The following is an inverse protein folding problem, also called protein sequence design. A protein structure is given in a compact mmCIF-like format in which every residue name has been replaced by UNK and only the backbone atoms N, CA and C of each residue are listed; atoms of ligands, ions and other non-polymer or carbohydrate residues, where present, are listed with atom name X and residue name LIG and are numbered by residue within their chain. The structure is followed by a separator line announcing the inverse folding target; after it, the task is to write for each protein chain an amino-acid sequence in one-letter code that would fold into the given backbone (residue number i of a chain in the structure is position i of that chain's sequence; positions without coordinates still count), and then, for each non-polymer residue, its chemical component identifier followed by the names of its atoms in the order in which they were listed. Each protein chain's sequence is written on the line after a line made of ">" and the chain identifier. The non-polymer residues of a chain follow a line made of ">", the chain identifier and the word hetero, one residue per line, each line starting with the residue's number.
data_IF_917286120060
#
_entry.id   IF_917286120060
#
_cell.length_a   1.000
_cell.length_b   1.000
_cell.length_c   1.000
_cell.angle_alpha   90.00
_cell.angle_beta   90.00
_cell.angle_gamma   90.00
#
_symmetry.space_group_name_H-M   'P 1'
#
loop_
_entity.id
_entity.type
_entity.pdbx_description
1 polymer ?
#
# COMPACT_ATOMS: atom_id res chain seq x y z
N UNK A 1 -22.04 -20.18 10.72
CA UNK A 1 -21.69 -20.09 9.15
C UNK A 1 -20.86 -21.28 8.78
N UNK A 2 -21.20 -21.94 8.18
CA UNK A 2 -20.18 -22.36 7.21
C UNK A 2 -18.92 -22.01 7.02
N UNK A 3 -18.03 -21.57 7.62
CA UNK A 3 -16.72 -21.13 6.91
C UNK A 3 -16.41 -21.78 4.96
N UNK A 4 -16.45 -20.82 4.21
CA UNK A 4 -16.01 -21.71 2.66
C UNK A 4 -14.42 -21.30 3.03
N UNK A 5 -13.95 -22.12 2.33
CA UNK A 5 -12.26 -22.32 2.15
C UNK A 5 -11.59 -21.26 1.71
N UNK A 6 -12.54 -20.06 0.98
CA UNK A 6 -12.42 -18.66 0.26
C UNK A 6 -11.25 -17.74 1.59
N UNK A 7 -10.35 -17.01 0.94
CA UNK A 7 -9.60 -15.90 1.45
C UNK A 7 -10.52 -14.76 1.75
N UNK A 8 -10.77 -14.36 2.82
CA UNK A 8 -11.80 -13.06 2.84
C UNK A 8 -10.69 -11.69 2.76
N UNK A 9 -10.69 -11.39 2.09
CA UNK A 9 -9.77 -10.12 1.67
C UNK A 9 -10.68 -8.24 1.99
N UNK A 10 -10.08 -7.42 2.69
CA UNK A 10 -10.72 -6.32 2.97
C UNK A 10 -9.44 -5.28 2.34
N UNK A 11 -10.09 -4.42 1.14
CA UNK A 11 -9.18 -3.22 1.06
C UNK A 11 -9.55 -1.95 1.73
N UNK A 12 -8.36 -1.05 1.85
CA UNK A 12 -8.88 -0.01 2.27
C UNK A 12 -8.23 0.74 2.17
N UNK A 13 -8.64 2.25 1.82
CA UNK A 13 -8.14 3.42 1.52
C UNK A 13 -7.62 4.25 2.10
N UNK A 14 -5.89 4.22 2.12
CA UNK A 14 -5.30 4.90 3.04
C UNK A 14 -5.46 6.28 2.84
N UNK A 15 -6.54 6.63 3.41
CA UNK A 15 -6.31 8.34 3.86
C UNK A 15 -6.03 9.14 4.92
N UNK A 16 -5.26 10.55 4.74
CA UNK A 16 -5.13 10.81 6.12
C UNK A 16 -6.36 12.05 6.01
N UNK A 17 -6.96 11.70 6.95
CA UNK A 17 -8.18 13.36 7.13
C UNK A 17 -7.40 14.95 7.16
N UNK A 18 -7.50 15.28 6.37
CA UNK A 18 -6.99 16.81 6.14
C UNK A 18 -7.82 17.74 7.63
N UNK A 19 -8.97 17.58 7.43
CA UNK A 19 -9.84 18.58 8.14
C UNK A 19 -10.40 18.05 9.03
N UNK A 20 -10.57 16.82 8.87
CA UNK A 20 -11.84 15.96 9.71
C UNK A 20 -10.66 14.43 9.81
N UNK A 21 -10.66 14.26 11.35
CA UNK A 21 -9.58 13.40 12.03
C UNK A 21 -10.27 11.94 11.62
N UNK A 22 -12.04 12.50 12.12
CA UNK A 22 -12.91 10.58 11.71
C UNK A 22 -13.04 10.11 10.31
N UNK A 23 -12.81 10.92 9.37
CA UNK A 23 -12.47 10.58 8.24
C UNK A 23 -10.86 9.89 7.54
N UNK A 24 -10.23 10.03 8.77
CA UNK A 24 -8.84 9.16 8.66
C UNK A 24 -9.08 7.50 8.84
N UNK A 25 -8.43 6.88 7.84
CA UNK A 25 -8.27 5.30 7.81
C UNK A 25 -8.51 4.81 9.16
N UNK A 26 -8.10 4.83 10.29
CA UNK A 26 -7.88 4.67 11.11
C UNK A 26 -8.93 4.70 12.34
N UNK A 27 -9.21 5.94 12.18
CA UNK A 27 -10.59 6.09 12.61
C UNK A 27 -11.81 5.71 12.49
N UNK A 28 -11.70 5.47 11.24
CA UNK A 28 -12.84 5.03 10.38
C UNK A 28 -13.40 3.02 10.90
N UNK A 29 -11.70 2.98 10.50
CA UNK A 29 -11.66 1.57 10.66
C UNK A 29 -11.49 0.68 12.11
N UNK A 30 -11.77 1.47 13.16
CA UNK A 30 -12.02 1.33 14.56
C UNK A 30 -13.94 1.76 15.41
N UNK A 31 -13.94 2.76 14.15
CA UNK A 31 -15.47 2.94 14.75
C UNK A 31 -16.12 2.67 14.20
N UNK A 32 -16.38 1.90 13.07
CA UNK A 32 -17.47 1.87 11.45
C UNK A 32 -17.01 0.39 11.18
N UNK A 33 -15.99 -0.77 11.44
CA UNK A 33 -16.01 -1.80 11.32
C UNK A 33 -15.83 -2.61 12.98
N UNK A 34 -17.26 -3.24 13.08
CA UNK A 34 -17.19 -3.70 14.62
C UNK A 34 -16.10 -5.10 14.62
N UNK A 35 -15.58 -5.29 15.90
CA UNK A 35 -14.46 -6.58 15.79
C UNK A 35 -15.07 -7.68 15.51
N UNK A 36 -16.64 -7.74 15.71
CA UNK A 36 -16.85 -9.25 15.57
C UNK A 36 -16.72 -9.27 13.83
N UNK A 37 -16.73 -8.44 12.80
CA UNK A 37 -16.40 -8.38 12.04
C UNK A 37 -14.82 -8.80 11.24
N UNK A 38 -14.37 -7.65 12.03
CA UNK A 38 -12.64 -7.71 11.76
C UNK A 38 -12.26 -8.62 12.00
N UNK A 39 -12.40 -9.81 13.42
CA UNK A 39 -11.95 -10.93 13.43
C UNK A 39 -12.57 -12.15 12.12
N UNK A 40 -13.29 -11.94 11.16
CA UNK A 40 -13.72 -12.73 9.79
C UNK A 40 -12.76 -12.02 8.71
N UNK A 41 -11.81 -11.38 9.09
CA UNK A 41 -11.13 -10.88 8.13
C UNK A 41 -9.70 -11.54 8.01
N UNK A 42 -9.44 -12.29 7.00
CA UNK A 42 -8.18 -13.57 6.60
C UNK A 42 -7.10 -12.34 6.47
N UNK A 43 -7.09 -11.20 5.61
CA UNK A 43 -6.21 -10.16 4.78
C UNK A 43 -6.89 -8.72 5.13
N UNK A 44 -6.08 -8.06 5.58
CA UNK A 44 -6.64 -6.24 5.45
C UNK A 44 -5.50 -5.95 4.39
N UNK A 45 -6.26 -5.24 3.34
CA UNK A 45 -5.02 -4.74 2.64
C UNK A 45 -5.21 -2.84 2.74
N UNK A 46 -4.22 -2.75 2.01
CA UNK A 46 -4.20 -1.07 1.94
C UNK A 46 -4.28 -0.63 0.63
N UNK A 47 -4.64 0.22 -0.14
CA UNK A 47 -4.66 0.74 -0.93
C UNK A 47 -3.92 2.37 -1.33
N UNK A 48 -2.68 2.54 -1.55
CA UNK A 48 -1.69 3.50 -1.33
C UNK A 48 -1.16 4.19 -2.24
N UNK A 49 -1.44 5.66 -2.38
CA UNK A 49 -0.68 6.68 -3.38
C UNK A 49 -0.22 7.57 -2.84
N UNK A 50 0.95 7.64 -2.15
CA UNK A 50 1.67 8.73 -1.40
C UNK A 50 1.81 10.53 -2.25
N UNK A 51 1.62 9.94 -3.50
CA UNK A 51 1.34 11.37 -3.82
C UNK A 51 -0.02 11.82 -3.32
N UNK A 52 -0.87 11.41 -3.60
CA UNK A 52 -2.17 11.50 -2.81
C UNK A 52 -2.31 12.21 -1.40
N UNK A 53 -1.81 10.70 -0.63
CA UNK A 53 -2.08 10.93 1.00
C UNK A 53 -0.44 10.43 1.24
N UNK A 54 0.24 12.02 1.56
CA UNK A 54 1.68 11.38 1.84
C UNK A 54 1.93 10.76 3.48
N UNK A 55 2.69 9.53 3.29
CA UNK A 55 2.88 8.46 4.16
C UNK A 55 4.39 9.03 4.93
N UNK A 56 5.37 9.72 3.97
CA UNK A 56 6.43 9.78 3.97
C UNK A 56 7.70 8.47 3.82
N UNK A 57 8.35 8.58 4.87
CA UNK A 57 9.14 7.15 5.30
C UNK A 57 9.00 6.55 6.21
N UNK A 58 7.02 6.54 6.76
CA UNK A 58 6.78 6.11 7.54
C UNK A 58 6.05 4.89 7.34
N UNK A 59 5.83 3.96 6.05
CA UNK A 59 5.20 2.86 5.95
C UNK A 59 4.84 2.07 6.63
N UNK A 60 6.02 1.63 7.65
CA UNK A 60 6.38 0.62 8.74
C UNK A 60 4.86 1.14 9.70
N UNK A 61 5.45 2.43 10.35
CA UNK A 61 3.71 2.53 11.33
C UNK A 61 2.52 2.48 10.75
N UNK A 62 2.57 2.68 9.03
CA UNK A 62 0.86 2.97 8.79
C UNK A 62 0.49 1.59 9.12
N UNK A 63 1.48 0.52 8.20
CA UNK A 63 1.13 -0.98 8.03
C UNK A 63 1.05 -1.54 9.80
N UNK A 64 1.66 -0.99 10.91
CA UNK A 64 1.70 -1.58 12.11
C UNK A 64 -0.02 -1.16 12.66
N UNK A 65 -0.28 0.51 12.43
CA UNK A 65 -1.42 0.96 12.48
C UNK A 65 -2.53 0.13 12.54
N UNK A 66 -2.42 -0.69 10.79
CA UNK A 66 -3.53 -1.12 9.98
C UNK A 66 -3.43 -2.44 11.25
N UNK A 67 -2.45 -3.10 11.49
CA UNK A 67 -2.40 -4.36 12.14
C UNK A 67 -2.83 -4.00 13.41
N UNK A 68 -2.29 -3.12 14.17
CA UNK A 68 -3.17 -2.90 15.45
C UNK A 68 -4.64 -2.75 15.45
N UNK A 69 -5.11 -2.77 14.55
CA UNK A 69 -6.92 -2.42 14.33
C UNK A 69 -7.31 -3.44 13.66
N UNK A 70 -6.07 -4.85 13.21
CA UNK A 70 -6.84 -5.74 12.76
C UNK A 70 -6.14 -7.02 12.86
N UNK A 71 -5.60 -6.93 13.95
CA UNK A 71 -5.27 -7.70 14.96
C UNK A 71 -4.87 -9.30 14.42
N UNK A 72 -6.14 -9.72 13.97
CA UNK A 72 -6.43 -11.27 13.47
C UNK A 72 -5.85 -11.68 12.01
N UNK A 73 -5.86 -10.60 11.67
CA UNK A 73 -5.84 -10.48 9.76
C UNK A 73 -4.43 -10.41 9.63
N UNK A 74 -3.67 -10.99 8.48
CA UNK A 74 -2.43 -10.74 7.72
C UNK A 74 -2.49 -8.97 7.16
N UNK A 75 -1.43 -8.30 6.90
CA UNK A 75 -1.28 -7.45 6.43
C UNK A 75 -0.73 -7.41 4.48
N UNK A 76 -1.56 -6.53 3.84
CA UNK A 76 -1.22 -6.58 2.24
C UNK A 76 -1.50 -5.64 2.05
N UNK A 77 -0.20 -4.87 1.14
CA UNK A 77 -0.49 -3.93 0.26
C UNK A 77 -0.93 -3.76 -1.12
N UNK A 78 -2.38 -4.16 -1.17
CA UNK A 78 -3.20 -4.67 -2.24
C UNK A 78 -2.97 -3.59 -3.32
N UNK A 79 -2.71 -2.42 -3.46
CA UNK A 79 -2.55 -0.83 -4.59
C UNK A 79 -1.98 -0.28 -4.60
N UNK A 80 -0.84 -0.20 -4.43
CA UNK A 80 0.32 1.00 -5.04
C UNK A 80 0.66 1.58 -6.10
N UNK A 81 0.54 3.34 -6.16
CA UNK A 81 0.99 3.99 -7.13
C UNK A 81 1.92 4.80 -6.45
N UNK A 82 2.42 5.78 -7.39
CA UNK A 82 3.21 6.59 -7.55
C UNK A 82 3.80 7.89 -8.66
N UNK A 83 2.94 8.69 -9.06
CA UNK A 83 2.61 9.32 -9.92
C UNK A 83 1.73 8.82 -10.84
N UNK A 84 1.85 9.07 -12.24
CA UNK A 84 0.79 9.09 -12.99
C UNK A 84 0.42 9.83 -13.95
N UNK A 85 -0.20 9.21 -15.23
CA UNK A 85 -0.54 10.27 -16.73
C UNK A 85 -1.24 11.70 -15.53
N UNK A 86 -2.12 12.05 -14.81
CA UNK A 86 -2.84 12.98 -13.83
C UNK A 86 -1.62 13.86 -12.86
N UNK A 87 -0.73 12.63 -12.19
CA UNK A 87 -0.23 13.26 -10.92
C UNK A 87 1.53 14.09 -11.69
N UNK A 88 1.78 13.77 -12.85
CA UNK A 88 3.20 14.42 -13.16
C UNK A 88 3.77 15.76 -12.51
N UNK A 89 2.88 16.60 -12.29
CA UNK A 89 3.28 17.48 -11.10
C UNK A 89 3.82 17.42 -10.03
N UNK A 90 3.76 15.92 -9.34
CA UNK A 90 4.23 15.87 -8.04
C UNK A 90 2.42 16.13 -7.13
N UNK A 91 2.85 16.30 -5.63
CA UNK A 91 4.19 16.32 -4.75
C UNK A 91 5.07 15.18 -5.01
N UNK A 92 6.29 15.27 -5.57
CA UNK A 92 7.34 14.26 -5.45
C UNK A 92 8.28 13.63 -3.75
N UNK A 93 7.55 13.17 -2.76
CA UNK A 93 7.96 12.76 -1.68
C UNK A 93 9.19 12.23 -1.60
N UNK A 94 9.71 11.48 -2.82
CA UNK A 94 10.40 10.47 -2.96
C UNK A 94 11.46 10.94 -3.83
N UNK A 95 11.25 11.59 -4.21
CA UNK A 95 12.23 12.26 -5.39
C UNK A 95 11.84 13.69 -6.40
N UNK A 96 12.22 13.67 -7.81
CA UNK A 96 11.96 15.09 -8.41
C UNK A 96 10.70 14.52 -9.66
N UNK A 97 10.55 15.62 -9.96
CA UNK A 97 9.54 15.51 -11.10
C UNK A 97 10.12 15.34 -12.20
N UNK A 98 11.61 15.62 -12.04
CA UNK A 98 12.71 15.43 -13.46
C UNK A 98 13.20 14.04 -13.76
N UNK A 99 12.77 13.51 -12.39
CA UNK A 99 13.65 11.54 -12.52
C UNK A 99 12.13 11.20 -11.69
N UNK A 100 11.14 10.62 -12.46
CA UNK A 100 10.22 10.38 -12.12
C UNK A 100 10.18 8.72 -12.23
N UNK A 101 11.31 8.26 -12.55
CA UNK A 101 11.33 6.86 -12.45
C UNK A 101 12.10 6.58 -11.23
N UNK A 102 13.22 7.21 -10.68
CA UNK A 102 13.82 6.98 -9.31
C UNK A 102 12.45 7.79 -8.37
N UNK A 103 12.11 8.42 -8.48
CA UNK A 103 11.19 8.70 -7.34
C UNK A 103 9.84 7.07 -7.30
N UNK A 104 9.54 6.24 -8.48
CA UNK A 104 8.74 5.64 -8.02
C UNK A 104 9.18 4.28 -7.55
N UNK A 105 10.44 4.28 -8.19
CA UNK A 105 11.34 2.90 -7.86
C UNK A 105 11.50 3.07 -6.17
N UNK A 106 11.81 4.29 -5.73
CA UNK A 106 12.46 4.74 -3.99
C UNK A 106 10.82 4.23 -3.62
N UNK A 107 10.15 4.45 -3.91
CA UNK A 107 8.01 4.41 -3.42
C UNK A 107 7.87 2.62 -3.58
N UNK A 108 8.48 1.78 -4.63
CA UNK A 108 8.36 0.70 -4.31
C UNK A 108 9.26 -0.08 -3.73
N UNK A 109 10.43 0.28 -3.55
CA UNK A 109 11.42 -0.10 -2.77
C UNK A 109 10.75 -0.19 -1.13
N UNK A 110 10.53 1.33 -0.90
CA UNK A 110 10.40 1.57 0.73
C UNK A 110 9.04 0.97 1.12
N UNK A 111 8.15 1.04 0.48
CA UNK A 111 6.56 0.21 0.72
C UNK A 111 6.83 -1.33 0.68
N UNK A 112 7.21 -1.56 -0.35
CA UNK A 112 7.87 -3.22 -0.41
C UNK A 112 8.67 -3.92 0.83
N UNK A 113 9.46 -2.93 1.00
CA UNK A 113 10.30 -3.29 1.96
C UNK A 113 9.82 -3.61 3.71
N UNK A 114 9.02 -2.46 3.86
CA UNK A 114 8.24 -2.47 5.07
C UNK A 114 7.18 -3.23 4.83
N UNK A 115 6.72 -3.19 3.94
CA UNK A 115 5.02 -4.73 3.82
C UNK A 115 6.07 -6.35 4.15
N UNK A 116 7.16 -6.62 3.07
CA UNK A 116 7.67 -7.74 3.30
C UNK A 116 8.79 -8.20 4.75
N UNK A 117 8.71 -7.19 5.11
CA UNK A 117 9.67 -7.14 6.61
C UNK A 117 8.58 -7.21 7.76
N UNK A 118 7.55 -7.97 7.44
CA UNK A 118 6.50 -7.89 8.70
C UNK A 118 6.13 -9.79 8.18
N UNK A 119 5.93 -10.39 9.66
CA UNK A 119 5.88 -11.55 10.24
C UNK A 119 4.64 -12.28 9.47
N UNK A 120 3.56 -10.81 9.20
CA UNK A 120 2.33 -10.80 9.14
C UNK A 120 1.80 -10.77 7.79
N UNK A 121 3.03 -10.46 6.81
CA UNK A 121 3.01 -10.01 5.21
C UNK A 121 1.85 -11.23 4.60
N UNK A 122 1.16 -11.04 3.92
CA UNK A 122 0.35 -11.46 2.93
C UNK A 122 0.62 -11.52 1.42
N UNK A 123 2.67 -11.40 0.83
CA UNK A 123 3.09 -11.09 -0.35
C UNK A 123 3.48 -9.87 -0.29
N UNK A 124 4.21 -9.67 -1.94
CA UNK A 124 4.82 -8.01 -1.77
C UNK A 124 2.92 -7.54 -2.66
N UNK A 125 3.36 -6.06 -2.44
CA UNK A 125 2.48 -5.14 -3.15
C UNK A 125 2.17 -5.14 -4.67
N UNK A 126 0.75 -4.96 -4.91
CA UNK A 126 0.02 -5.09 -6.01
C UNK A 126 0.97 -3.96 -7.01
N UNK A 127 1.78 -3.33 -7.32
CA UNK A 127 1.68 -2.05 -8.44
C UNK A 127 0.44 -1.71 -9.68
N UNK A 128 -0.20 -0.56 -9.06
CA UNK A 128 -1.56 -0.65 -9.69
C UNK A 128 -1.20 -0.10 -11.60
N UNK A 129 -0.14 0.92 -11.56
CA UNK A 129 0.22 1.38 -12.96
C UNK A 129 0.47 0.65 -13.80
N UNK A 130 1.17 -0.61 -13.05
CA UNK A 130 2.25 -1.86 -13.81
C UNK A 130 1.84 -1.65 -15.21
N UNK A 131 0.86 -1.47 -16.11
CA UNK A 131 0.42 -1.33 -17.31
C UNK A 131 1.17 -0.58 -17.98
N UNK A 132 0.90 0.88 -17.34
CA UNK A 132 1.87 2.24 -17.85
C UNK A 132 2.97 2.06 -17.48
N UNK A 133 3.88 1.72 -16.62
CA UNK A 133 4.81 2.31 -16.14
C UNK A 133 5.80 0.93 -16.84
N UNK A 134 5.41 -0.47 -17.35
CA UNK A 134 5.73 -1.06 -17.84
C UNK A 134 5.85 -1.47 -19.37
N UNK A 135 4.52 -1.58 -19.85
CA UNK A 135 4.19 -2.37 -21.38
C UNK A 135 4.45 -0.99 -21.92
N UNK A 136 5.10 -0.80 -22.70
CA UNK A 136 5.29 0.13 -24.05
C UNK A 136 6.29 1.28 -23.81
N UNK A 137 7.58 1.05 -22.44
CA UNK A 137 8.25 1.94 -22.05
C UNK A 137 9.61 0.79 -22.13
N UNK A 138 10.33 1.38 -22.82
CA UNK A 138 11.76 0.75 -23.06
C UNK A 138 12.58 0.67 -21.83
N UNK A 139 13.11 -0.67 -20.92
CA UNK A 139 13.88 -0.37 -20.11
C UNK A 139 12.72 -0.71 -18.50
N UNK A 140 11.41 -0.29 -18.90
CA UNK A 140 10.56 -0.89 -17.35
C UNK A 140 10.77 -0.49 -15.79
N UNK A 141 10.08 0.45 -15.76
CA UNK A 141 11.16 1.66 -14.80
C UNK A 141 10.49 1.15 -13.28
N UNK A 142 9.78 0.04 -13.39
CA UNK A 142 9.74 -0.29 -11.87
C UNK A 142 9.65 -1.98 -11.99
N UNK A 143 9.83 -2.43 -12.77
CA UNK A 143 10.33 -4.01 -12.83
C UNK A 143 12.10 -4.34 -12.16
N UNK A 144 12.75 -3.66 -12.35
CA UNK A 144 13.94 -3.99 -11.43
C UNK A 144 13.76 -3.95 -10.12
N UNK A 145 12.96 -2.99 -9.74
CA UNK A 145 12.71 -2.77 -8.34
C UNK A 145 12.13 -3.94 -7.54
N UNK A 146 11.40 -3.86 -8.32
CA UNK A 146 10.17 -5.32 -8.26
C UNK A 146 10.38 -6.65 -7.52
N UNK A 147 11.50 -6.77 -9.46
CA UNK A 147 12.35 -8.22 -9.44
C UNK A 147 13.56 -8.01 -8.01
N UNK A 148 14.36 -7.15 -7.81
CA UNK A 148 15.16 -6.79 -6.55
C UNK A 148 14.14 -7.55 -5.08
N UNK A 149 13.32 -6.79 -5.03
CA UNK A 149 12.52 -7.33 -3.63
C UNK A 149 12.14 -8.79 -3.85
N UNK A 150 11.97 -9.34 -4.87
CA UNK A 150 11.31 -10.51 -5.19
C UNK A 150 12.26 -11.93 -4.36
N UNK A 151 13.27 -11.46 -5.27
CA UNK A 151 14.80 -12.23 -4.86
C UNK A 151 14.79 -12.20 -3.33
N UNK A 152 14.74 -11.55 -2.63
CA UNK A 152 14.81 -11.25 -1.28
C UNK A 152 13.98 -12.31 0.00
N UNK A 153 12.65 -12.80 -0.61
CA UNK A 153 11.70 -13.73 0.20
C UNK A 153 12.09 -15.17 0.43
#
# INVERSE_FOLDING_TARGET
>A
RERTSATTVLTLYYQLGQTDPTHSLFSYAAREIPASVRELIDVVGLSVYPQLHPMGTAADRVLSTLDAAFSSSRIAVTELGYGGQDLNAGPWWFGSASDPVAARTAVAEHVTGAALGRSDAWGAPFWWYYLEDQVGTPGGQVAPALAAVSTGC
#
